data_IF_929882114699
#
_entry.id   IF_929882114699
#
_cell.length_a   1.000
_cell.length_b   1.000
_cell.length_c   1.000
_cell.angle_alpha   90.00
_cell.angle_beta   90.00
_cell.angle_gamma   90.00
#
_symmetry.space_group_name_H-M   'P 1'
#
loop_
_entity.id
_entity.type
_entity.pdbx_description
1 polymer ?
#
# COMPACT_ATOMS: atom_id res chain seq x y z
N UNK A 1 71.10 -32.25 56.88
CA UNK A 1 70.35 -31.56 56.50
C UNK A 1 68.74 -32.58 55.81
N UNK A 2 68.99 -34.05 55.63
CA UNK A 2 67.53 -34.50 55.41
C UNK A 2 66.73 -34.55 56.68
N UNK A 3 67.10 -34.28 57.80
CA UNK A 3 65.88 -34.22 59.27
C UNK A 3 65.17 -33.24 59.00
N UNK A 4 65.31 -31.78 58.63
CA UNK A 4 64.56 -30.60 58.95
C UNK A 4 63.72 -30.89 57.57
N UNK A 5 63.98 -30.97 56.70
CA UNK A 5 63.14 -31.04 55.49
C UNK A 5 61.83 -32.19 55.87
N UNK A 6 62.35 -33.31 56.16
CA UNK A 6 61.47 -34.10 56.37
C UNK A 6 60.50 -33.93 57.36
N UNK A 7 60.85 -32.59 58.65
CA UNK A 7 60.42 -32.28 59.69
C UNK A 7 59.24 -31.65 59.61
N UNK A 8 59.53 -30.41 58.78
CA UNK A 8 58.71 -29.61 57.73
C UNK A 8 57.40 -30.29 56.97
N UNK A 9 57.79 -31.10 56.34
CA UNK A 9 56.82 -32.14 55.38
C UNK A 9 55.85 -32.80 56.72
N UNK A 10 56.59 -33.47 57.33
CA UNK A 10 55.59 -34.22 58.53
C UNK A 10 54.47 -33.42 58.96
N UNK A 11 54.95 -32.12 59.03
CA UNK A 11 54.64 -30.76 60.09
C UNK A 11 53.22 -30.24 59.30
N UNK A 12 53.32 -30.59 58.09
CA UNK A 12 52.71 -30.06 56.64
C UNK A 12 51.70 -30.72 56.55
N UNK A 13 51.75 -32.17 56.59
CA UNK A 13 50.73 -33.19 56.73
C UNK A 13 49.75 -33.42 57.55
N UNK A 14 50.45 -33.25 59.46
CA UNK A 14 49.90 -33.67 60.45
C UNK A 14 49.43 -32.38 61.13
N UNK A 15 50.36 -31.14 60.98
CA UNK A 15 49.80 -30.11 61.52
C UNK A 15 49.22 -29.00 61.00
N UNK A 16 47.75 -29.08 61.66
CA UNK A 16 46.65 -28.35 60.86
C UNK A 16 47.45 -26.61 61.21
N UNK A 17 47.47 -26.25 62.07
CA UNK A 17 48.04 -24.81 62.45
C UNK A 17 49.35 -24.39 61.51
N UNK A 18 50.26 -25.13 61.77
CA UNK A 18 51.34 -25.22 61.32
C UNK A 18 51.26 -24.88 59.95
N UNK A 19 50.34 -25.67 59.15
CA UNK A 19 50.10 -25.69 57.57
C UNK A 19 49.29 -24.22 57.10
N UNK A 20 48.20 -23.90 57.82
CA UNK A 20 47.70 -22.71 57.65
C UNK A 20 48.50 -21.45 57.54
N UNK A 21 49.56 -21.70 58.99
CA UNK A 21 50.48 -20.49 59.11
C UNK A 21 51.28 -20.29 57.80
N UNK A 22 51.50 -20.94 57.74
CA UNK A 22 52.44 -21.70 56.36
C UNK A 22 52.18 -20.81 55.05
N UNK A 23 50.67 -21.49 54.89
CA UNK A 23 49.79 -21.26 53.42
C UNK A 23 49.40 -19.50 53.89
N UNK A 24 49.08 -18.85 54.97
CA UNK A 24 49.17 -17.49 55.03
C UNK A 24 50.14 -16.85 54.70
N UNK A 25 51.75 -17.01 55.29
CA UNK A 25 52.42 -16.40 55.09
C UNK A 25 52.96 -16.64 53.98
N UNK A 26 52.78 -17.60 52.81
CA UNK A 26 52.65 -17.41 51.70
C UNK A 26 52.22 -16.70 50.58
N UNK A 27 50.48 -16.51 50.83
CA UNK A 27 49.74 -15.55 50.41
C UNK A 27 48.85 -16.64 49.87
N UNK A 28 48.90 -17.98 50.09
CA UNK A 28 48.17 -19.15 49.86
C UNK A 28 46.82 -18.43 49.75
N UNK A 29 46.30 -18.41 51.04
CA UNK A 29 44.84 -18.02 51.69
C UNK A 29 44.20 -16.84 50.92
N UNK A 30 45.11 -15.68 50.69
CA UNK A 30 44.79 -14.60 49.92
C UNK A 30 43.90 -15.01 48.59
N UNK A 31 45.38 -15.99 47.80
CA UNK A 31 44.63 -16.89 46.63
C UNK A 31 43.35 -17.41 46.52
N UNK A 32 42.93 -17.76 47.65
CA UNK A 32 41.71 -19.26 47.89
C UNK A 32 40.62 -18.21 48.13
N UNK A 33 41.07 -16.88 48.41
CA UNK A 33 39.66 -16.00 48.48
C UNK A 33 39.60 -15.25 47.45
N UNK A 34 40.20 -15.27 46.66
CA UNK A 34 40.61 -14.45 45.53
C UNK A 34 39.75 -15.32 44.40
N UNK A 35 39.83 -16.85 44.89
CA UNK A 35 39.37 -17.95 43.75
C UNK A 35 37.97 -18.06 44.05
N UNK A 36 37.41 -18.31 45.70
CA UNK A 36 36.10 -18.30 46.07
C UNK A 36 35.72 -17.35 45.08
N UNK A 37 35.57 -16.14 45.31
CA UNK A 37 34.83 -14.44 44.99
C UNK A 37 35.07 -14.65 42.92
N UNK A 38 35.92 -15.57 42.30
CA UNK A 38 35.91 -15.73 41.06
C UNK A 38 34.57 -17.10 40.83
N UNK A 39 34.33 -17.48 41.62
CA UNK A 39 33.78 -19.06 41.76
C UNK A 39 32.21 -18.38 41.30
N UNK A 40 32.18 -17.85 42.66
CA UNK A 40 30.85 -16.84 43.05
C UNK A 40 30.58 -15.60 41.36
N UNK A 41 31.23 -15.21 41.03
CA UNK A 41 31.41 -14.37 39.87
C UNK A 41 31.11 -15.05 38.63
N UNK A 42 31.52 -16.51 38.34
CA UNK A 42 31.26 -17.41 37.45
C UNK A 42 29.81 -17.69 37.51
N UNK A 43 29.29 -18.02 38.57
CA UNK A 43 28.39 -18.65 38.69
C UNK A 43 27.05 -17.11 38.79
N UNK A 44 27.23 -16.48 38.52
CA UNK A 44 26.58 -15.01 38.58
C UNK A 44 26.40 -14.79 37.27
N UNK A 45 27.24 -15.08 36.07
CA UNK A 45 27.33 -15.39 34.78
C UNK A 45 26.75 -16.14 34.11
N UNK A 46 27.01 -17.42 34.61
CA UNK A 46 26.34 -18.53 34.29
C UNK A 46 24.75 -18.38 34.55
N UNK A 47 24.21 -17.97 35.62
CA UNK A 47 22.44 -17.49 35.76
C UNK A 47 21.80 -16.37 34.60
N UNK A 48 22.49 -15.63 34.47
CA UNK A 48 22.10 -14.58 33.70
C UNK A 48 22.42 -15.16 31.98
N UNK A 49 23.74 -15.83 32.02
CA UNK A 49 23.65 -16.21 30.26
C UNK A 49 22.16 -17.57 30.34
N UNK A 50 21.92 -18.22 30.85
CA UNK A 50 20.84 -18.85 30.71
C UNK A 50 19.70 -18.41 30.95
N UNK A 51 19.73 -17.27 31.18
CA UNK A 51 18.13 -16.18 31.55
C UNK A 51 18.05 -15.68 29.91
N UNK A 52 19.40 -14.81 29.72
CA UNK A 52 19.46 -14.67 28.09
C UNK A 52 19.23 -15.76 26.75
N UNK A 53 20.04 -16.85 27.50
CA UNK A 53 19.22 -18.15 26.09
C UNK A 53 17.44 -18.08 26.29
N UNK A 54 16.97 -17.99 27.32
CA UNK A 54 15.75 -18.70 27.39
C UNK A 54 14.88 -17.38 26.95
N UNK A 55 15.14 -15.94 26.74
CA UNK A 55 14.70 -14.53 26.26
C UNK A 55 14.86 -14.92 24.85
N UNK A 56 16.44 -15.21 24.41
CA UNK A 56 16.69 -15.57 22.63
C UNK A 56 15.35 -16.61 22.16
N UNK A 57 15.31 -17.46 23.00
CA UNK A 57 14.37 -18.55 22.77
C UNK A 57 12.90 -18.05 22.89
N UNK A 58 12.62 -17.45 23.42
CA UNK A 58 11.36 -16.84 23.22
C UNK A 58 11.20 -16.28 21.75
N UNK A 59 12.01 -15.14 22.08
CA UNK A 59 12.27 -13.87 20.56
C UNK A 59 12.02 -15.22 19.43
N UNK A 60 12.33 -16.08 19.41
CA UNK A 60 12.55 -16.73 18.06
C UNK A 60 11.09 -17.74 17.48
N UNK A 61 10.11 -17.40 18.81
CA UNK A 61 9.37 -18.19 18.62
C UNK A 61 8.40 -16.98 18.12
N UNK A 62 8.15 -15.97 19.03
CA UNK A 62 8.00 -14.66 18.09
C UNK A 62 7.98 -14.20 16.65
N UNK A 63 9.27 -14.42 16.58
CA UNK A 63 9.99 -14.41 14.88
C UNK A 63 9.15 -15.37 14.42
N UNK A 64 8.67 -16.13 14.48
CA UNK A 64 8.44 -17.79 13.75
C UNK A 64 6.36 -17.26 13.67
N UNK A 65 5.99 -16.81 14.34
CA UNK A 65 4.07 -16.11 14.17
C UNK A 65 4.39 -15.41 13.25
N UNK A 66 5.15 -14.37 13.71
CA UNK A 66 5.38 -13.36 13.25
C UNK A 66 5.80 -13.13 11.55
N UNK A 67 6.53 -14.05 11.32
CA UNK A 67 6.94 -15.03 9.81
C UNK A 67 5.51 -15.48 8.90
N UNK A 68 4.82 -16.46 9.75
CA UNK A 68 3.57 -17.03 9.60
C UNK A 68 2.68 -16.00 9.07
N UNK A 69 2.39 -15.17 10.18
CA UNK A 69 1.36 -14.12 10.35
C UNK A 69 1.57 -13.39 8.32
N UNK A 70 2.87 -12.80 8.24
CA UNK A 70 3.43 -12.25 6.99
C UNK A 70 2.62 -12.78 5.97
N UNK A 71 3.50 -14.02 6.05
CA UNK A 71 2.63 -15.01 4.95
C UNK A 71 1.09 -15.25 4.49
N UNK A 72 0.72 -14.95 5.39
CA UNK A 72 -0.89 -15.15 5.12
C UNK A 72 -1.36 -13.64 4.67
N UNK A 73 -0.97 -12.37 5.30
CA UNK A 73 -0.95 -11.53 4.85
C UNK A 73 -1.01 -11.28 3.21
N UNK A 74 0.42 -11.87 2.85
CA UNK A 74 0.94 -11.89 1.41
C UNK A 74 0.09 -12.87 0.51
N UNK A 75 -0.35 -13.60 1.30
CA UNK A 75 -1.53 -14.83 0.25
C UNK A 75 -3.01 -13.53 0.18
N UNK A 76 -3.22 -13.05 0.80
CA UNK A 76 -4.95 -12.11 1.09
C UNK A 76 -4.50 -11.12 0.09
N UNK A 77 -3.38 -10.36 0.01
CA UNK A 77 -2.85 -9.40 -1.08
C UNK A 77 -2.90 -10.01 -2.05
N UNK A 78 -2.39 -10.79 -2.67
CA UNK A 78 -2.45 -11.47 -3.92
C UNK A 78 -3.34 -11.49 -4.08
N UNK A 79 -4.61 -12.29 -3.71
CA UNK A 79 -6.45 -12.37 -3.66
C UNK A 79 -6.63 -10.98 -4.42
N UNK A 80 -6.79 -9.99 -3.54
CA UNK A 80 -6.98 -8.85 -3.81
C UNK A 80 -6.77 -8.13 -5.03
N UNK A 81 -5.55 -8.75 -5.56
CA UNK A 81 -4.72 -8.13 -6.66
C UNK A 81 -5.86 -8.62 -7.92
N UNK A 82 -5.93 -9.99 -8.19
CA UNK A 82 -6.74 -10.56 -8.81
C UNK A 82 -8.05 -10.18 -8.87
N UNK A 83 -8.61 -9.42 -7.77
CA UNK A 83 -10.28 -9.33 -8.23
C UNK A 83 -9.72 -7.70 -8.57
N UNK A 84 -8.93 -6.84 -8.07
CA UNK A 84 -8.61 -5.54 -8.62
C UNK A 84 -8.48 -5.75 -10.00
N UNK A 85 -7.92 -6.59 -10.48
CA UNK A 85 -7.30 -6.70 -12.22
C UNK A 85 -8.85 -7.25 -12.57
N UNK A 86 -9.63 -7.70 -12.38
CA UNK A 86 -11.23 -8.38 -13.04
C UNK A 86 -12.08 -7.06 -12.79
N UNK A 87 -11.99 -6.28 -11.79
CA UNK A 87 -12.57 -5.04 -11.93
C UNK A 87 -12.14 -4.01 -12.79
N UNK A 88 -10.83 -3.96 -13.55
CA UNK A 88 -10.00 -3.28 -14.30
C UNK A 88 -10.57 -3.51 -15.20
N UNK A 89 -10.84 -4.64 -15.91
CA UNK A 89 -11.48 -5.50 -17.23
C UNK A 89 -12.94 -4.86 -17.09
N UNK A 90 -13.56 -5.23 -16.01
CA UNK A 90 -15.30 -5.20 -16.30
C UNK A 90 -15.77 -3.53 -16.45
N UNK A 91 -14.30 -2.71 -15.72
CA UNK A 91 -14.78 -1.37 -15.63
C UNK A 91 -14.73 -0.80 -17.39
N UNK A 92 -13.65 -1.19 -18.17
CA UNK A 92 -13.22 -1.04 -19.43
C UNK A 92 -13.76 -1.89 -20.51
N UNK A 93 -14.66 -2.63 -20.22
CA UNK A 93 -15.89 -3.31 -20.74
C UNK A 93 -17.31 -2.79 -20.60
N UNK A 94 -17.27 -1.75 -19.34
CA UNK A 94 -18.58 -0.86 -19.30
C UNK A 94 -18.48 0.42 -20.33
N UNK A 95 -17.54 1.17 -20.20
CA UNK A 95 -16.93 2.37 -20.80
C UNK A 95 -17.05 1.87 -22.51
N UNK A 96 -16.05 0.54 -22.56
CA UNK A 96 -16.75 0.82 -23.97
C UNK A 96 -18.35 0.16 -24.47
N UNK A 97 -18.69 -0.03 -23.66
CA UNK A 97 -20.38 -0.25 -23.87
C UNK A 97 -21.15 0.97 -23.70
N UNK A 98 -20.37 2.30 -22.63
CA UNK A 98 -20.87 3.19 -22.57
C UNK A 98 -20.72 4.82 -24.04
N UNK A 99 -19.34 4.24 -24.90
CA UNK A 99 -19.43 4.89 -25.42
C UNK A 99 -19.49 4.60 -27.06
N UNK A 100 -20.03 3.02 -26.97
CA UNK A 100 -21.16 2.84 -28.23
C UNK A 100 -22.38 3.72 -27.88
N UNK A 101 -23.16 3.43 -26.60
CA UNK A 101 -24.60 4.17 -26.23
C UNK A 101 -24.72 5.48 -26.74
N UNK A 102 -23.25 6.20 -26.67
CA UNK A 102 -23.43 7.61 -26.52
C UNK A 102 -23.04 8.09 -28.25
N UNK A 103 -22.39 6.70 -29.41
CA UNK A 103 -22.40 7.72 -30.50
C UNK A 103 -23.76 6.71 -31.35
N UNK A 104 -24.54 5.87 -30.84
CA UNK A 104 -25.68 6.06 -30.85
C UNK A 104 -26.94 7.19 -30.68
N UNK A 105 -27.00 7.42 -29.84
CA UNK A 105 -27.45 8.57 -29.25
C UNK A 105 -27.60 9.77 -29.90
N UNK A 106 -25.87 10.27 -30.56
CA UNK A 106 -25.50 11.32 -31.49
C UNK A 106 -26.32 10.59 -32.72
N UNK A 107 -25.98 9.72 -32.93
CA UNK A 107 -26.82 9.25 -34.40
C UNK A 107 -28.51 9.62 -34.62
N UNK A 108 -28.98 9.37 -33.01
CA UNK A 108 -30.71 9.19 -33.07
C UNK A 108 -30.66 10.57 -33.40
N UNK A 109 -29.99 11.54 -32.42
CA UNK A 109 -30.19 13.55 -32.48
C UNK A 109 -30.18 13.06 -33.91
N UNK A 110 -29.08 13.43 -34.97
CA UNK A 110 -28.83 13.94 -35.78
C UNK A 110 -30.10 13.35 -36.90
N UNK A 111 -30.54 12.01 -36.83
CA UNK A 111 -31.60 11.34 -37.49
C UNK A 111 -33.28 12.19 -37.62
N UNK A 112 -33.21 12.41 -36.28
CA UNK A 112 -34.41 13.24 -35.70
C UNK A 112 -34.33 14.35 -36.33
N UNK A 113 -33.36 15.45 -36.35
CA UNK A 113 -33.43 16.94 -36.41
C UNK A 113 -33.30 16.72 -38.08
N UNK A 114 -32.77 15.63 -38.80
CA UNK A 114 -33.13 15.64 -40.40
C UNK A 114 -34.41 15.54 -40.93
N UNK A 115 -35.27 14.44 -39.89
CA UNK A 115 -36.54 14.53 -40.27
C UNK A 115 -37.82 15.54 -40.16
N UNK A 116 -37.42 16.27 -38.67
CA UNK A 116 -37.77 17.64 -38.35
C UNK A 116 -37.74 18.79 -38.89
N UNK A 117 -36.47 18.93 -39.55
CA UNK A 117 -36.56 19.67 -41.09
C UNK A 117 -37.41 19.63 -42.25
N UNK A 118 -37.25 18.40 -42.36
CA UNK A 118 -38.07 17.38 -43.56
C UNK A 118 -39.36 18.53 -43.29
N UNK A 119 -40.24 17.69 -42.49
CA UNK A 119 -41.77 18.25 -41.77
C UNK A 119 -41.62 19.38 -42.09
N UNK A 120 -40.80 20.69 -41.45
CA UNK A 120 -41.53 21.81 -41.21
C UNK A 120 -40.88 22.15 -42.37
N UNK A 121 -39.99 21.78 -43.91
CA UNK A 121 -39.75 22.19 -45.04
C UNK A 121 -41.21 22.35 -45.94
N UNK A 122 -41.95 20.78 -45.81
CA UNK A 122 -42.98 20.56 -46.16
C UNK A 122 -44.01 21.40 -45.58
N UNK A 123 -44.28 21.73 -44.73
CA UNK A 123 -45.38 22.56 -44.23
C UNK A 123 -45.46 23.72 -44.29
N UNK A 124 -44.22 24.48 -44.55
CA UNK A 124 -44.25 26.04 -44.88
C UNK A 124 -44.19 25.92 -46.52
N UNK A 125 -44.01 25.03 -47.03
CA UNK A 125 -44.20 25.15 -48.77
C UNK A 125 -45.92 24.44 -48.90
N UNK A 126 -46.35 24.32 -48.23
CA UNK A 126 -47.58 23.76 -48.12
C UNK A 126 -48.76 24.92 -47.68
N UNK A 127 -48.13 25.65 -46.76
CA UNK A 127 -49.61 26.48 -45.59
C UNK A 127 -48.99 28.46 -46.38
N UNK A 128 -47.58 27.92 -46.43
CA UNK A 128 -47.10 29.23 -47.28
C UNK A 128 -46.65 29.97 -48.72
N UNK A 129 -46.52 28.46 -49.34
CA UNK A 129 -46.27 28.59 -50.84
C UNK A 129 -44.74 29.29 -50.74
N UNK A 130 -43.96 29.41 -49.42
CA UNK A 130 -42.20 29.45 -49.83
C UNK A 130 -41.36 28.22 -49.58
N UNK A 131 -40.80 28.37 -50.74
CA UNK A 131 -39.37 27.32 -50.53
C UNK A 131 -38.40 28.00 -49.52
N UNK A 132 -37.56 27.03 -48.80
CA UNK A 132 -36.56 26.92 -48.02
C UNK A 132 -35.87 26.29 -47.57
N UNK A 133 -34.63 26.05 -47.42
CA UNK A 133 -33.53 25.18 -46.56
C UNK A 133 -33.78 25.64 -45.30
N UNK A 134 -33.42 24.41 -44.25
CA UNK A 134 -33.12 24.62 -42.99
C UNK A 134 -32.18 23.57 -42.57
N UNK A 135 -31.12 24.03 -41.79
CA UNK A 135 -29.83 23.38 -41.60
C UNK A 135 -29.57 23.93 -39.77
N UNK A 136 -28.64 23.13 -39.30
CA UNK A 136 -27.72 23.83 -38.07
C UNK A 136 -27.20 24.89 -38.21
N UNK A 137 -27.14 25.70 -37.18
CA UNK A 137 -26.38 26.79 -37.26
C UNK A 137 -25.53 26.84 -35.41
N UNK A 138 -23.81 26.61 -36.04
CA UNK A 138 -23.30 26.60 -34.91
C UNK A 138 -22.29 28.10 -34.91
N UNK A 139 -22.71 28.46 -33.47
CA UNK A 139 -21.97 29.90 -33.21
C UNK A 139 -20.92 29.56 -32.52
N UNK A 140 -20.65 30.59 -31.90
CA UNK A 140 -19.37 30.50 -30.91
C UNK A 140 -20.27 30.51 -29.66
N UNK A 141 -21.32 31.34 -28.94
CA UNK A 141 -22.17 31.03 -28.12
C UNK A 141 -23.31 30.52 -28.37
N UNK A 142 -23.52 30.18 -29.32
CA UNK A 142 -24.80 29.62 -29.64
C UNK A 142 -24.98 28.58 -30.49
N UNK A 143 -25.67 27.41 -30.19
CA UNK A 143 -26.07 26.39 -30.99
C UNK A 143 -27.43 26.41 -31.42
N UNK A 144 -28.16 26.43 -32.80
CA UNK A 144 -29.16 25.98 -32.95
C UNK A 144 -29.44 24.83 -34.25
N UNK A 145 -30.30 24.08 -33.45
CA UNK A 145 -30.81 22.77 -33.88
C UNK A 145 -31.49 22.94 -35.30
N UNK A 146 -32.45 23.93 -35.94
CA UNK A 146 -32.93 23.94 -36.96
C UNK A 146 -32.63 25.70 -37.14
N UNK A 147 -32.91 25.98 -38.24
CA UNK A 147 -32.42 26.99 -38.77
C UNK A 147 -32.92 27.32 -40.57
N UNK A 148 -33.58 28.53 -40.84
CA UNK A 148 -33.26 28.96 -42.20
C UNK A 148 -34.35 30.18 -42.28
N UNK A 149 -34.11 30.86 -43.29
CA UNK A 149 -34.22 32.33 -43.76
C UNK A 149 -34.28 32.32 -45.37
N UNK A 150 -36.22 32.99 -45.44
CA UNK A 150 -36.91 33.09 -46.78
C UNK A 150 -37.32 34.41 -46.80
N UNK A 151 -36.83 35.20 -47.28
CA UNK A 151 -37.23 36.77 -47.31
C UNK A 151 -37.69 37.58 -46.18
N UNK A 152 -38.35 37.46 -45.64
CA UNK A 152 -39.29 38.04 -44.77
C UNK A 152 -39.34 36.57 -43.47
N UNK A 153 -39.34 35.59 -43.68
CA UNK A 153 -39.48 34.57 -42.77
C UNK A 153 -37.86 33.79 -42.14
N UNK A 154 -38.37 34.01 -40.88
CA UNK A 154 -36.95 33.39 -40.08
C UNK A 154 -37.54 32.04 -38.93
N UNK A 155 -37.07 31.02 -39.61
CA UNK A 155 -37.22 29.99 -38.71
C UNK A 155 -36.36 28.98 -37.79
N UNK A 156 -36.67 29.32 -36.56
CA UNK A 156 -35.36 28.71 -35.72
C UNK A 156 -35.74 28.02 -34.95
N UNK A 157 -35.11 26.85 -34.51
CA UNK A 157 -35.60 25.61 -33.69
C UNK A 157 -35.08 25.89 -32.14
N UNK A 158 -34.39 24.83 -31.46
CA UNK A 158 -33.98 24.90 -29.82
C UNK A 158 -32.79 25.66 -29.99
N UNK A 159 -32.36 26.60 -29.06
CA UNK A 159 -31.08 27.16 -29.09
C UNK A 159 -30.53 26.90 -27.63
N UNK A 160 -29.57 26.46 -27.83
CA UNK A 160 -28.40 25.77 -26.49
C UNK A 160 -27.21 27.09 -26.78
N UNK A 161 -27.38 27.74 -25.70
CA UNK A 161 -26.41 28.58 -24.97
C UNK A 161 -25.02 27.86 -24.79
N UNK A 162 -24.21 27.81 -25.42
CA UNK A 162 -22.58 27.61 -24.57
C UNK A 162 -22.50 28.56 -23.75
N UNK A 163 -21.61 28.30 -22.07
CA UNK A 163 -21.36 29.11 -21.27
C UNK A 163 -19.96 29.27 -21.45
N UNK A 164 -19.62 30.09 -21.55
CA UNK A 164 -17.57 29.83 -21.48
C UNK A 164 -17.19 29.39 -20.23
N UNK A 165 -16.81 27.94 -20.56
CA UNK A 165 -15.65 27.50 -19.70
C UNK A 165 -14.61 26.42 -20.47
N UNK A 166 -13.99 27.66 -20.78
CA UNK A 166 -12.63 27.10 -20.92
C UNK A 166 -12.04 26.13 -21.77
N UNK A 167 -10.40 26.59 -22.60
CA UNK A 167 -10.09 26.16 -24.13
C UNK A 167 -9.82 24.49 -23.79
N UNK A 168 -9.23 23.92 -24.84
CA UNK A 168 -8.97 22.56 -25.24
C UNK A 168 -7.35 22.71 -24.70
N UNK A 169 -6.86 22.14 -23.99
CA UNK A 169 -5.42 21.96 -23.52
C UNK A 169 -4.94 21.00 -24.60
N UNK A 170 -3.75 21.15 -25.14
CA UNK A 170 -3.22 20.58 -25.66
C UNK A 170 -2.25 19.48 -25.13
#
# INVERSE_FOLDING_TARGET
MASLRERILKLLDTDREFRYTVAGRLGILEILERLDKLTEIQTKIWMVIRDIKADIKKIWIEIEEIKGEQTKIWTEIEKIWVEVKGLREDFNKMNARLGRVERTLEKLIIDIEDEARSIIRDRVKRELGIDLTLNSLILPDLDLNIYGISGDLCIVGEATVRGENKPKLL
#
